data_IF_098178956692
#
_entry.id   IF_098178956692
#
_cell.length_a   1.000
_cell.length_b   1.000
_cell.length_c   1.000
_cell.angle_alpha   90.00
_cell.angle_beta   90.00
_cell.angle_gamma   90.00
#
_symmetry.space_group_name_H-M   'P 1'
#
loop_
_entity.id
_entity.type
_entity.pdbx_description
1 polymer ?
#
# COMPACT_ATOMS: atom_id res chain seq x y z
N UNK A 1 3.44 -5.74 13.98
CA UNK A 1 2.62 -5.24 12.27
C UNK A 1 3.67 -5.80 11.25
N UNK A 2 2.74 -6.03 10.65
CA UNK A 2 3.34 -6.70 8.69
C UNK A 2 3.85 -5.23 8.31
N UNK A 3 5.26 -4.88 7.96
CA UNK A 3 5.26 -3.83 7.58
C UNK A 3 4.74 -3.82 6.11
N UNK A 4 4.20 -4.73 5.46
CA UNK A 4 3.81 -4.45 4.30
C UNK A 4 2.37 -4.28 4.61
N UNK A 5 1.95 -4.44 5.33
CA UNK A 5 0.08 -3.82 5.78
C UNK A 5 0.38 -2.41 5.67
N UNK A 6 1.53 -2.15 6.81
CA UNK A 6 1.55 -0.75 6.76
C UNK A 6 1.90 0.20 6.07
N UNK A 7 2.68 -0.43 4.82
CA UNK A 7 2.78 0.33 3.68
C UNK A 7 1.68 0.70 3.05
N UNK A 8 0.89 -0.33 2.87
CA UNK A 8 -0.11 -0.52 1.59
C UNK A 8 -1.47 0.29 2.45
N UNK A 9 -1.47 0.50 3.85
CA UNK A 9 -2.32 0.83 4.53
C UNK A 9 -2.38 3.14 4.06
N UNK A 10 -0.90 3.11 4.52
CA UNK A 10 -0.81 4.44 3.78
C UNK A 10 -0.92 4.65 2.31
N UNK A 11 -0.49 3.78 1.49
CA UNK A 11 -0.83 3.97 -0.13
C UNK A 11 -2.51 4.14 -0.28
N UNK A 12 -3.40 2.79 0.70
CA UNK A 12 -4.64 3.12 0.38
C UNK A 12 -5.20 4.79 1.21
N UNK A 13 -4.39 4.77 1.87
CA UNK A 13 -5.20 6.62 2.33
C UNK A 13 -4.51 7.86 0.95
N UNK A 14 -4.07 7.17 0.41
CA UNK A 14 -2.94 8.32 -0.27
C UNK A 14 -4.02 8.28 -1.81
N UNK A 15 -4.57 8.85 -1.94
CA UNK A 15 -5.45 8.99 -3.40
C UNK A 15 -4.82 9.45 -4.55
N UNK A 16 -4.01 10.43 -4.62
CA UNK A 16 -2.70 10.51 -5.61
C UNK A 16 -1.30 10.00 -5.07
N UNK A 17 -1.31 9.35 -4.59
CA UNK A 17 -0.04 8.40 -4.67
C UNK A 17 1.08 8.97 -3.34
N UNK A 18 1.53 8.15 -2.37
CA UNK A 18 2.18 8.26 -1.84
C UNK A 18 4.01 8.62 -1.79
N UNK A 19 4.48 10.05 -1.51
CA UNK A 19 5.88 10.24 -1.61
C UNK A 19 6.56 9.22 -0.50
N UNK A 20 7.98 9.05 -0.31
CA UNK A 20 8.75 8.44 0.51
C UNK A 20 8.75 8.76 2.06
N UNK A 21 8.46 10.43 2.05
CA UNK A 21 8.71 10.70 3.27
C UNK A 21 7.37 10.46 3.99
N UNK A 22 6.29 10.00 2.94
CA UNK A 22 5.21 9.70 3.69
C UNK A 22 5.16 8.40 4.72
N UNK A 23 5.52 7.32 4.40
CA UNK A 23 5.82 6.02 4.70
C UNK A 23 6.44 6.27 6.00
N UNK A 24 6.17 5.51 7.00
CA UNK A 24 6.61 5.07 8.45
C UNK A 24 7.69 4.13 8.12
N UNK A 25 8.48 3.92 7.13
CA UNK A 25 9.41 3.09 7.12
C UNK A 25 10.95 3.77 6.23
N UNK A 26 12.38 3.31 6.58
CA UNK A 26 13.56 4.16 5.94
C UNK A 26 13.30 4.05 4.33
N UNK A 27 13.98 4.91 4.09
CA UNK A 27 14.13 5.00 2.14
C UNK A 27 14.76 3.34 1.52
N UNK A 28 15.29 2.80 2.11
CA UNK A 28 15.86 1.42 1.80
C UNK A 28 14.86 0.46 1.70
N UNK A 29 14.05 0.57 3.03
CA UNK A 29 13.14 -0.80 3.36
C UNK A 29 11.61 -0.02 1.99
N UNK A 30 11.26 1.57 1.90
CA UNK A 30 10.40 1.76 1.19
C UNK A 30 10.67 1.20 -0.33
N UNK A 31 11.51 0.96 -0.99
CA UNK A 31 12.29 1.03 -2.19
C UNK A 31 12.00 -0.55 -2.44
N UNK A 32 12.65 -0.93 -1.33
CA UNK A 32 12.27 -2.83 -1.37
C UNK A 32 11.31 -3.18 -1.44
N UNK A 33 10.23 -2.57 -0.53
CA UNK A 33 8.77 -2.64 -0.31
C UNK A 33 7.79 -2.19 -1.93
N UNK A 34 8.21 -1.52 -2.38
CA UNK A 34 7.55 -1.03 -3.68
C UNK A 34 8.34 -1.85 -4.93
N UNK A 35 9.16 -2.62 -4.82
CA UNK A 35 9.80 -3.76 -6.07
C UNK A 35 8.80 -4.77 -5.17
N UNK A 36 9.12 -5.45 -4.45
CA UNK A 36 8.02 -6.53 -4.07
C UNK A 36 6.92 -6.39 -4.24
N UNK A 37 6.02 -5.54 -3.83
CA UNK A 37 4.52 -4.89 -3.87
C UNK A 37 4.67 -5.14 -5.18
N UNK A 38 4.87 -4.64 -5.59
CA UNK A 38 5.04 -4.33 -7.77
C UNK A 38 5.07 -5.73 -8.52
N UNK A 39 6.14 -6.41 -7.64
CA UNK A 39 6.21 -8.01 -8.39
C UNK A 39 4.92 -8.30 -8.21
N UNK A 40 4.61 -8.42 -6.64
CA UNK A 40 3.42 -9.19 -6.33
C UNK A 40 1.70 -8.52 -7.09
N UNK A 41 1.97 -7.57 -7.73
CA UNK A 41 0.96 -6.44 -8.37
C UNK A 41 -0.31 -6.11 -7.51
N UNK A 42 0.40 -5.65 -6.16
CA UNK A 42 -0.44 -4.91 -5.28
C UNK A 42 -0.39 -3.76 -5.77
N UNK A 43 1.04 -3.13 -5.66
CA UNK A 43 1.13 -1.56 -6.78
C UNK A 43 1.50 -1.21 -7.58
N UNK A 44 1.40 -0.08 -8.49
CA UNK A 44 2.01 0.20 -9.50
C UNK A 44 2.04 1.51 -9.14
N UNK A 45 3.17 2.00 -10.37
CA UNK A 45 3.78 3.01 -10.57
C UNK A 45 3.22 3.93 -11.72
N UNK A 46 2.58 4.90 -11.54
CA UNK A 46 1.33 5.32 -12.31
C UNK A 46 1.85 7.20 -12.84
N UNK A 47 2.42 6.96 -13.99
CA UNK A 47 2.44 8.81 -14.60
C UNK A 47 1.28 9.52 -14.47
N UNK A 48 1.55 10.38 -13.68
CA UNK A 48 0.10 11.32 -13.71
C UNK A 48 0.32 12.47 -14.29
N UNK A 49 1.25 12.58 -15.04
CA UNK A 49 1.38 13.72 -16.03
C UNK A 49 2.01 14.79 -15.59
N UNK A 50 1.63 15.51 -13.89
CA UNK A 50 2.58 15.82 -12.90
C UNK A 50 3.95 14.82 -12.20
N UNK A 51 3.98 14.33 -12.75
CA UNK A 51 5.34 12.69 -12.53
C UNK A 51 4.94 11.61 -12.07
N UNK A 52 5.49 11.34 -11.43
CA UNK A 52 5.25 9.75 -11.24
C UNK A 52 5.21 9.13 -10.14
N UNK A 53 4.02 8.48 -9.46
CA UNK A 53 3.83 8.35 -8.19
C UNK A 53 3.39 6.61 -8.43
N UNK A 54 3.82 5.65 -6.88
CA UNK A 54 3.34 4.99 -6.48
C UNK A 54 1.49 4.89 -5.80
N UNK A 55 1.10 4.07 -6.31
CA UNK A 55 -0.49 3.83 -5.98
C UNK A 55 -0.93 2.86 -5.73
N UNK A 56 -1.63 2.15 -5.16
CA UNK A 56 -2.23 1.02 -4.53
C UNK A 56 -3.09 0.26 -5.65
N UNK A 57 -2.97 -0.82 -5.68
CA UNK A 57 -4.03 -1.89 -6.73
C UNK A 57 -5.12 -2.04 -6.53
N UNK A 58 -6.21 -2.47 -7.32
CA UNK A 58 -7.31 -3.20 -6.44
C UNK A 58 -6.88 -4.67 -5.96
N UNK A 59 -5.52 -5.24 -6.63
CA UNK A 59 -5.72 -6.38 -5.92
C UNK A 59 -5.08 -6.07 -4.14
N UNK A 60 -3.97 -4.81 -4.39
CA UNK A 60 -3.60 -4.25 -2.86
C UNK A 60 -4.78 -4.33 -2.17
N UNK A 61 -5.78 -3.42 -2.70
CA UNK A 61 -7.13 -3.01 -2.00
C UNK A 61 -7.67 -4.35 -1.29
N UNK A 62 -7.25 -5.61 -1.79
CA UNK A 62 -8.02 -7.19 -1.66
C UNK A 62 -7.14 -7.35 -0.58
N UNK A 63 -6.21 -7.60 -0.85
CA UNK A 63 -5.20 -8.07 0.09
C UNK A 63 -5.31 -7.50 1.92
N UNK A 64 -5.70 -6.12 1.46
CA UNK A 64 -5.64 -5.39 2.90
C UNK A 64 -7.22 -5.49 3.47
N UNK A 65 -7.89 -5.87 2.48
CA UNK A 65 -9.46 -6.14 3.05
C UNK A 65 -8.72 -7.55 4.12
N UNK A 66 -8.50 -8.59 3.48
CA UNK A 66 -8.37 -9.83 3.69
C UNK A 66 -7.43 -10.32 4.70
N UNK A 67 -6.74 -9.16 5.31
CA UNK A 67 -5.77 -9.01 6.30
C UNK A 67 -6.35 -8.43 7.18
N UNK A 68 -7.20 -7.29 6.89
CA UNK A 68 -8.17 -6.95 7.62
C UNK A 68 -8.71 -8.02 8.91
N UNK A 69 -8.50 -8.74 9.98
CA UNK A 69 -9.14 -9.74 10.74
C UNK A 69 -10.97 -8.95 10.39
N UNK A 70 -11.77 -9.22 10.19
CA UNK A 70 -13.10 -9.04 10.15
C UNK A 70 -13.09 -8.58 11.95
N UNK A 71 -13.23 -7.36 12.32
CA UNK A 71 -13.73 -6.67 13.67
C UNK A 71 -15.26 -7.12 13.42
N UNK A 72 -15.84 -7.89 14.37
CA UNK A 72 -17.64 -8.50 14.79
C UNK A 72 -18.25 -7.95 13.46
N UNK A 73 -18.55 -9.26 13.09
CA UNK A 73 -20.39 -9.39 13.06
C UNK A 73 -20.45 -11.12 14.08
N UNK A 74 -20.69 -11.17 15.09
CA UNK A 74 -20.74 -11.45 16.55
C UNK A 74 -21.47 -10.56 17.30
N UNK A 75 -22.64 -10.31 17.13
CA UNK A 75 -23.48 -9.84 18.59
C UNK A 75 -24.71 -10.45 18.10
N UNK A 76 -25.05 -11.49 18.79
CA UNK A 76 -26.33 -11.72 19.14
C UNK A 76 -26.46 -12.30 20.45
#
# INVERSE_FOLDING_TARGET
MDSRISFLQTLASCPHGARKKDLPLSDREIDRMRQKLRVSGLVEYVDLGKGKRWHITEDGHKFLSAHKEPISAAEN
#
